data_IF_477612995335
#
_entry.id   IF_477612995335
#
_cell.length_a   1.000
_cell.length_b   1.000
_cell.length_c   1.000
_cell.angle_alpha   90.00
_cell.angle_beta   90.00
_cell.angle_gamma   90.00
#
_symmetry.space_group_name_H-M   'P 1'
#
loop_
_entity.id
_entity.type
_entity.pdbx_description
1 polymer ?
#
# COMPACT_ATOMS: atom_id res chain seq x y z
N UNK A 1 -14.60 -0.27 6.12
CA UNK A 1 -14.20 -0.32 4.81
C UNK A 1 -12.80 0.60 4.88
N UNK A 2 -12.32 0.47 3.76
CA UNK A 2 -11.09 1.41 3.53
C UNK A 2 -11.87 2.62 2.53
N UNK A 3 -12.05 4.03 2.78
CA UNK A 3 -12.80 4.85 1.95
C UNK A 3 -12.47 4.64 0.48
N UNK A 4 -11.32 4.51 0.20
CA UNK A 4 -11.23 4.43 -1.19
C UNK A 4 -11.79 3.16 -2.39
N UNK A 5 -11.55 1.93 -1.47
CA UNK A 5 -12.45 0.78 -1.93
C UNK A 5 -14.29 1.03 -2.00
N UNK A 6 -14.66 1.58 -1.06
CA UNK A 6 -16.16 1.64 -0.38
C UNK A 6 -16.61 2.97 -1.71
N UNK A 7 -15.83 3.77 -1.99
CA UNK A 7 -16.32 5.04 -3.25
C UNK A 7 -16.35 4.31 -4.04
N UNK A 8 -15.72 3.13 -4.43
CA UNK A 8 -15.38 2.44 -6.05
C UNK A 8 -16.59 1.11 -6.11
N UNK A 9 -17.35 0.97 -5.01
CA UNK A 9 -18.35 -0.48 -4.45
C UNK A 9 -17.22 -1.24 -4.67
N UNK A 10 -16.16 -0.97 -4.80
CA UNK A 10 -15.32 -2.94 -4.41
C UNK A 10 -15.51 -3.38 -3.28
N UNK A 11 -16.06 -4.54 -2.97
CA UNK A 11 -16.36 -5.15 -1.88
C UNK A 11 -14.69 -6.07 -1.41
N UNK A 12 -14.11 -5.77 -0.39
CA UNK A 12 -12.49 -6.14 0.35
C UNK A 12 -12.93 -7.08 0.64
N UNK A 13 -12.47 -8.35 0.12
CA UNK A 13 -12.80 -9.93 0.31
C UNK A 13 -11.42 -10.31 1.64
N UNK A 14 -10.64 -10.00 1.22
CA UNK A 14 -9.34 -10.56 1.75
C UNK A 14 -7.79 -9.65 1.48
N UNK A 15 -7.07 -9.52 2.32
CA UNK A 15 -5.86 -8.99 2.65
C UNK A 15 -5.01 -9.53 2.80
N UNK A 16 -3.63 -9.53 1.66
CA UNK A 16 -2.24 -10.26 2.66
C UNK A 16 -1.64 -9.50 2.79
N UNK A 17 -0.97 -9.70 3.51
CA UNK A 17 0.06 -8.76 5.03
C UNK A 17 1.16 -9.99 4.92
N UNK A 18 2.63 -9.03 5.24
CA UNK A 18 3.63 -9.36 5.73
C UNK A 18 3.43 -10.08 7.37
N UNK A 19 4.21 -10.82 8.66
CA UNK A 19 4.05 -10.82 9.47
C UNK A 19 4.58 -10.02 10.42
N UNK A 20 4.60 -8.35 9.87
CA UNK A 20 4.80 -7.54 10.57
C UNK A 20 4.24 -7.54 12.05
N UNK A 21 4.68 -7.01 13.32
CA UNK A 21 4.18 -6.43 14.19
C UNK A 21 2.83 -5.44 13.88
N UNK A 22 2.73 -4.85 13.03
CA UNK A 22 1.26 -3.99 12.69
C UNK A 22 0.17 -4.39 11.97
N UNK A 23 0.43 -6.18 12.06
CA UNK A 23 -0.39 -6.76 11.38
C UNK A 23 -0.89 -7.95 12.16
N UNK A 24 0.25 -8.65 12.87
CA UNK A 24 -0.07 -10.27 13.64
C UNK A 24 0.33 -9.57 15.45
N UNK A 25 -0.42 -8.27 15.67
CA UNK A 25 0.04 -7.79 17.26
C UNK A 25 -0.53 -8.71 18.01
N UNK A 26 -0.42 -8.57 19.50
CA UNK A 26 -1.43 -9.57 20.50
C UNK A 26 -2.80 -9.26 20.22
N UNK A 27 -3.79 -10.08 20.39
CA UNK A 27 -5.53 -9.72 20.00
C UNK A 27 -5.93 -8.26 20.69
N UNK A 28 -5.49 -8.80 22.06
CA UNK A 28 -5.85 -7.79 23.47
C UNK A 28 -5.60 -6.47 23.08
N UNK A 29 -4.57 -5.86 22.21
CA UNK A 29 -3.70 -4.50 22.37
C UNK A 29 -3.11 -4.25 20.49
N UNK A 30 -4.53 -5.34 20.02
CA UNK A 30 -4.28 -4.67 18.42
C UNK A 30 -5.54 -4.79 17.48
N UNK A 31 -6.18 -3.61 17.13
CA UNK A 31 -7.17 -3.76 16.67
C UNK A 31 -7.42 -3.50 14.83
N UNK A 32 -6.69 -4.07 14.56
CA UNK A 32 -6.62 -4.47 13.24
C UNK A 32 -7.03 -5.74 12.75
N UNK A 33 -6.85 -6.53 13.37
CA UNK A 33 -7.90 -8.22 13.77
C UNK A 33 -9.30 -7.66 14.11
N UNK A 34 -9.63 -6.93 15.24
CA UNK A 34 -11.29 -7.23 15.27
C UNK A 34 -11.85 -6.15 14.03
N UNK A 35 -10.97 -4.99 13.33
CA UNK A 35 -11.49 -4.17 12.34
C UNK A 35 -11.65 -5.12 11.15
N UNK A 36 -11.00 -5.96 10.65
CA UNK A 36 -11.23 -6.67 9.49
C UNK A 36 -12.39 -7.80 9.64
N UNK A 37 -12.85 -8.12 10.98
CA UNK A 37 -13.65 -9.37 11.41
C UNK A 37 -14.88 -8.41 11.34
N UNK A 38 -14.93 -6.86 12.09
CA UNK A 38 -16.28 -6.09 11.86
C UNK A 38 -16.37 -6.07 10.00
N UNK A 39 -15.64 -6.13 9.50
CA UNK A 39 -15.96 -5.59 7.64
C UNK A 39 -16.24 -6.88 7.29
N UNK A 40 -16.15 -8.02 7.85
CA UNK A 40 -16.17 -9.43 6.96
C UNK A 40 -15.08 -9.71 5.83
N UNK A 41 -13.10 -9.08 6.32
CA UNK A 41 -12.47 -9.53 5.31
C UNK A 41 -11.40 -10.42 6.19
N UNK A 42 -11.11 -11.45 5.01
CA UNK A 42 -10.26 -12.51 5.23
C UNK A 42 -9.00 -12.07 5.30
N UNK A 43 -8.00 -12.79 6.52
CA UNK A 43 -6.19 -11.81 6.51
C UNK A 43 -5.79 -13.10 6.22
N UNK A 44 -4.77 -13.39 5.08
CA UNK A 44 -3.87 -14.06 4.64
C UNK A 44 -2.53 -13.18 5.19
N UNK A 45 -1.64 -14.74 5.48
CA UNK A 45 -0.13 -13.59 5.83
C UNK A 45 0.58 -14.48 4.74
N UNK A 46 1.72 -13.50 4.43
CA UNK A 46 2.65 -14.57 3.80
C UNK A 46 3.46 -15.12 4.59
N UNK A 47 3.78 -16.61 3.95
CA UNK A 47 4.29 -17.69 4.13
C UNK A 47 5.55 -17.15 4.99
N UNK A 48 6.72 -17.64 5.89
CA UNK A 48 8.05 -17.93 5.57
C UNK A 48 8.65 -18.35 4.51
N UNK A 49 9.23 -16.85 4.28
CA UNK A 49 10.38 -17.08 3.15
C UNK A 49 9.66 -17.51 1.85
N UNK A 50 8.94 -16.57 1.65
CA UNK A 50 7.84 -16.36 0.56
C UNK A 50 7.90 -15.35 -0.39
N UNK A 51 9.63 -14.50 -0.84
CA UNK A 51 9.56 -13.11 -0.91
C UNK A 51 8.74 -12.78 -2.40
N UNK A 52 8.26 -13.81 -3.46
CA UNK A 52 7.25 -13.54 -4.21
C UNK A 52 5.83 -13.10 -4.14
N UNK A 53 5.26 -13.94 -2.78
CA UNK A 53 4.21 -13.19 -2.43
C UNK A 53 4.00 -11.78 -2.11
N UNK A 54 5.01 -11.17 -1.75
CA UNK A 54 4.97 -9.56 -1.49
C UNK A 54 5.53 -8.39 -2.46
N UNK A 55 6.59 -9.59 -3.33
CA UNK A 55 7.31 -8.77 -4.19
C UNK A 55 6.38 -7.29 -5.00
N UNK A 56 5.47 -7.77 -5.49
CA UNK A 56 4.78 -6.53 -5.96
C UNK A 56 4.68 -4.97 -5.09
N UNK A 57 4.62 -5.18 -4.11
CA UNK A 57 4.12 -4.17 -2.89
C UNK A 57 5.92 -3.74 -2.59
N UNK A 58 6.47 -4.40 -2.66
CA UNK A 58 8.03 -4.65 -1.94
C UNK A 58 8.72 -4.14 -3.82
N UNK A 59 9.08 -4.30 -4.76
CA UNK A 59 8.69 -3.32 -6.15
C UNK A 59 7.90 -1.76 -6.17
N UNK A 60 6.47 -1.63 -5.47
CA UNK A 60 6.06 -0.37 -6.08
C UNK A 60 6.60 0.48 -4.94
N UNK A 61 6.96 -0.12 -3.46
CA UNK A 61 7.39 1.02 -2.59
C UNK A 61 9.38 1.32 -3.02
N UNK A 62 9.85 0.48 -3.84
CA UNK A 62 11.34 0.98 -4.54
C UNK A 62 10.61 1.72 -5.51
N UNK A 63 10.14 1.68 -6.43
CA UNK A 63 9.14 2.43 -7.22
C UNK A 63 9.43 3.62 -6.81
N UNK A 64 7.97 4.17 -5.81
CA UNK A 64 7.41 5.02 -5.18
C UNK A 64 8.47 6.23 -4.57
N UNK A 65 9.58 5.33 -3.81
CA UNK A 65 10.59 5.71 -3.21
C UNK A 65 11.76 6.41 -4.54
N UNK A 66 12.03 6.23 -5.33
CA UNK A 66 13.00 6.61 -6.76
C UNK A 66 12.42 7.57 -6.71
N UNK A 67 11.53 7.32 -7.62
CA UNK A 67 10.70 8.18 -8.75
C UNK A 67 9.88 9.61 -8.28
N UNK A 68 9.69 9.20 -7.18
CA UNK A 68 8.51 10.07 -6.21
C UNK A 68 9.76 10.61 -5.17
N UNK A 69 9.65 10.17 -4.35
CA UNK A 69 10.28 10.48 -2.80
C UNK A 69 11.21 11.49 -2.67
N UNK A 70 11.79 10.48 -3.71
CA UNK A 70 13.86 11.36 -3.78
C UNK A 70 13.69 12.35 -4.20
N UNK A 71 12.67 12.69 -5.33
CA UNK A 71 12.77 13.55 -6.70
C UNK A 71 11.70 14.96 -6.04
N UNK A 72 10.81 14.60 -5.28
CA UNK A 72 9.73 15.68 -4.64
C UNK A 72 10.89 16.22 -3.42
N UNK A 73 10.93 15.78 -2.69
CA UNK A 73 12.20 16.26 -1.30
C UNK A 73 13.43 16.93 -1.59
N UNK A 74 13.76 16.97 -2.77
CA UNK A 74 14.91 17.67 -3.80
C UNK A 74 14.30 19.23 -4.07
N UNK A 75 13.14 19.31 -4.31
CA UNK A 75 12.87 20.09 -5.36
C UNK A 75 12.05 20.89 -4.24
N UNK A 76 10.90 20.43 -3.43
CA UNK A 76 10.20 21.27 -2.72
C UNK A 76 10.47 20.96 -1.21
N UNK A 77 10.18 21.70 -0.41
CA UNK A 77 10.33 21.65 1.31
C UNK A 77 8.52 22.03 1.51
N UNK A 78 8.13 20.48 1.81
CA UNK A 78 6.77 20.52 2.62
C UNK A 78 6.92 20.58 4.16
N UNK A 79 5.73 21.26 3.94
CA UNK A 79 5.61 21.84 5.70
C UNK A 79 4.03 21.46 6.47
N UNK A 80 3.07 20.96 5.04
CA UNK A 80 2.50 20.22 6.24
C UNK A 80 2.30 18.72 4.98
N UNK A 81 1.35 18.12 5.67
CA UNK A 81 0.99 16.72 5.24
C UNK A 81 0.23 16.69 4.35
N UNK A 82 -0.46 17.36 3.98
CA UNK A 82 -1.28 17.52 3.02
C UNK A 82 -0.72 18.07 1.91
N UNK A 83 0.03 19.29 1.84
CA UNK A 83 0.86 19.31 0.43
C UNK A 83 1.44 18.19 0.00
N UNK A 84 1.78 17.27 0.78
CA UNK A 84 2.63 16.33 0.21
C UNK A 84 1.75 15.51 -0.20
N UNK A 85 0.38 15.23 0.10
CA UNK A 85 -0.81 14.40 -0.84
C UNK A 85 -0.93 14.82 -1.81
N UNK A 86 -1.15 16.26 -1.97
CA UNK A 86 -1.94 16.59 -3.03
C UNK A 86 -0.57 16.07 -4.56
N UNK A 87 0.33 16.08 -3.71
CA UNK A 87 1.54 15.93 -5.26
C UNK A 87 1.73 13.96 -5.16
N UNK A 88 1.88 13.76 -3.95
CA UNK A 88 1.79 12.60 -4.37
C UNK A 88 0.10 11.88 -5.05
N UNK A 89 -0.85 12.25 -5.21
CA UNK A 89 -1.83 11.80 -5.91
C UNK A 89 -1.90 12.37 -6.97
N UNK A 90 -1.17 13.15 -7.59
CA UNK A 90 -0.78 13.47 -8.65
C UNK A 90 0.02 12.18 -9.59
N UNK A 91 0.96 12.11 -8.83
CA UNK A 91 2.27 10.86 -9.21
C UNK A 91 1.44 9.34 -8.84
N UNK A 92 0.55 9.36 -7.97
CA UNK A 92 0.11 8.18 -8.09
C UNK A 92 -0.82 7.76 -9.44
N UNK A 93 -1.74 9.34 -9.97
CA UNK A 93 -2.53 8.62 -10.86
C UNK A 93 -1.24 8.62 -12.53
N UNK A 94 -0.21 9.14 -12.69
CA UNK A 94 0.34 9.19 -13.38
C UNK A 94 1.00 7.66 -12.88
N UNK A 95 1.17 7.29 -12.37
CA UNK A 95 1.85 5.54 -11.76
C UNK A 95 0.66 4.98 -12.30
N UNK A 96 -0.44 5.07 -11.83
CA UNK A 96 -1.43 3.68 -12.34
C UNK A 96 -1.92 3.44 -14.06
N UNK A 97 -2.01 5.14 -14.45
CA UNK A 97 -2.41 5.09 -15.99
C UNK A 97 -1.44 5.56 -16.69
N UNK A 98 -0.30 6.15 -16.97
CA UNK A 98 0.57 6.20 -17.65
C UNK A 98 1.53 5.80 -17.69
N UNK A 99 2.45 5.63 -16.40
CA UNK A 99 3.75 4.78 -16.32
C UNK A 99 3.41 3.40 -17.18
N UNK A 100 4.37 3.32 -17.85
CA UNK A 100 4.73 2.14 -18.71
C UNK A 100 5.25 1.28 -16.95
N UNK A 101 4.91 -0.19 -16.77
CA UNK A 101 5.50 -0.90 -15.63
C UNK A 101 6.25 -2.25 -16.93
N UNK A 102 7.49 -1.94 -17.47
CA UNK A 102 8.27 -2.95 -17.84
C UNK A 102 7.96 -4.34 -16.99
N UNK A 103 7.11 -4.88 -17.18
CA UNK A 103 6.87 -6.51 -16.79
C UNK A 103 8.17 -7.37 -18.10
N UNK A 104 9.43 -7.63 -17.42
CA UNK A 104 10.00 -8.35 -18.30
C UNK A 104 9.15 -9.19 -19.14
N UNK A 105 9.26 -8.70 -20.18
CA UNK A 105 8.90 -9.81 -21.47
C UNK A 105 10.16 -10.32 -22.22
N UNK A 106 9.93 -11.43 -22.39
CA UNK A 106 10.78 -12.49 -22.56
C UNK A 106 11.78 -13.28 -21.27
#
# INVERSE_FOLDING_TARGET
MLPYFSQHELPMLRILTDRGTEYCGRVEQHDYQPYLAINDIDHTKTKAMSPQTNGSCERFHKTILNEFYQITFRKKIYTTMEELQIDLDVWMEYYNNERTHLTKIL
#
